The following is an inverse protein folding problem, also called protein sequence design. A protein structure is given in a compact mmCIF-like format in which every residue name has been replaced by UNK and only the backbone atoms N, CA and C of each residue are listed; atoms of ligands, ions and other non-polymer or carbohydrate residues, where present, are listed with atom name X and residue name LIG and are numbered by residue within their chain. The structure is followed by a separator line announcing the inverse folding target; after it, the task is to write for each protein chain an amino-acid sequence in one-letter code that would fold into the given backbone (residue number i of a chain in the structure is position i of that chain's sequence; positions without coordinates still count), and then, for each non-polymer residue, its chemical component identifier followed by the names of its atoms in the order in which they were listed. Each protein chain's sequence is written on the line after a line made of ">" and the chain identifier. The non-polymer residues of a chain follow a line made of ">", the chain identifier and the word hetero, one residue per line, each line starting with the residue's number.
data_IF_399208261213
#
_entry.id   IF_399208261213
#
_cell.length_a   1.000
_cell.length_b   1.000
_cell.length_c   1.000
_cell.angle_alpha   90.00
_cell.angle_beta   90.00
_cell.angle_gamma   90.00
#
_symmetry.space_group_name_H-M   'P 1'
#
loop_
_entity.id
_entity.type
_entity.pdbx_description
1 polymer ?
#
# COMPACT_ATOMS: atom_id res chain seq x y z
N UNK A 1 4.06 -21.66 10.65
CA UNK A 1 4.14 -20.70 9.18
C UNK A 1 4.62 -19.14 9.44
N UNK A 2 5.41 -19.05 8.63
CA UNK A 2 6.06 -17.50 8.85
C UNK A 2 5.09 -16.36 7.84
N UNK A 3 4.39 -15.42 8.78
CA UNK A 3 3.44 -14.92 7.39
C UNK A 3 4.43 -13.66 7.37
N UNK A 4 4.33 -13.29 5.97
CA UNK A 4 5.38 -12.87 5.50
C UNK A 4 5.15 -11.17 4.66
N UNK A 5 5.68 -10.15 5.37
CA UNK A 5 5.33 -8.82 4.34
C UNK A 5 6.64 -7.97 4.14
N UNK A 6 6.77 -8.42 2.48
CA UNK A 6 7.92 -7.63 1.79
C UNK A 6 7.38 -6.26 1.81
N UNK A 7 8.43 -5.39 1.74
CA UNK A 7 8.00 -4.10 1.46
C UNK A 7 9.49 -3.36 0.56
N UNK A 8 9.22 -2.90 -1.05
CA UNK A 8 10.47 -2.39 -1.43
C UNK A 8 9.72 -1.02 -2.03
N UNK A 9 10.93 -0.29 -1.72
CA UNK A 9 11.14 1.68 -1.98
C UNK A 9 11.95 1.22 -3.55
N UNK A 10 11.73 1.08 -4.46
CA UNK A 10 12.40 1.29 -5.64
C UNK A 10 12.67 2.86 -6.06
N UNK A 11 13.96 3.15 -6.54
CA UNK A 11 14.36 4.30 -6.95
C UNK A 11 15.23 4.40 -8.19
N UNK A 12 15.33 5.32 -9.21
CA UNK A 12 16.37 5.06 -10.62
C UNK A 12 15.63 4.07 -11.48
N UNK A 13 14.36 4.13 -11.28
CA UNK A 13 13.65 2.81 -12.64
C UNK A 13 13.33 4.13 -13.45
N UNK A 14 13.39 3.14 -14.68
CA UNK A 14 13.36 3.53 -16.59
C UNK A 14 11.83 4.04 -16.23
N UNK A 15 11.22 5.54 -16.42
CA UNK A 15 10.11 6.00 -16.88
C UNK A 15 8.80 5.64 -17.64
N UNK A 16 9.11 4.96 -18.50
CA UNK A 16 8.79 4.64 -19.46
C UNK A 16 7.45 2.82 -18.95
N UNK A 17 8.11 2.40 -18.08
CA UNK A 17 7.50 1.43 -17.56
C UNK A 17 6.68 1.79 -16.39
N UNK A 18 6.23 2.67 -16.08
CA UNK A 18 5.95 3.01 -14.66
C UNK A 18 4.43 3.31 -15.20
N UNK A 19 4.38 3.75 -16.35
CA UNK A 19 2.83 4.85 -16.74
C UNK A 19 2.12 3.48 -17.82
N UNK A 20 2.87 2.17 -18.44
CA UNK A 20 2.03 1.56 -18.88
C UNK A 20 1.51 0.49 -18.03
N UNK A 21 -0.20 0.57 -18.44
CA UNK A 21 -0.97 -0.29 -17.39
C UNK A 21 -1.33 -1.47 -17.76
N UNK A 22 -1.00 -1.68 -18.95
CA UNK A 22 -0.66 -3.26 -19.78
C UNK A 22 0.37 -3.54 -18.63
N UNK A 23 1.27 -3.14 -18.57
CA UNK A 23 2.50 -3.60 -18.58
C UNK A 23 2.82 -4.03 -17.09
N UNK A 24 2.21 -2.97 -16.14
CA UNK A 24 1.71 -3.40 -14.97
C UNK A 24 0.89 -4.62 -14.63
N UNK A 25 -0.30 -4.42 -15.40
CA UNK A 25 -1.40 -5.74 -15.07
C UNK A 25 -0.48 -7.00 -15.28
N UNK A 26 0.60 -7.21 -16.31
CA UNK A 26 1.02 -8.60 -16.88
C UNK A 26 2.08 -8.66 -15.88
N UNK A 27 2.66 -7.74 -15.59
CA UNK A 27 3.81 -8.00 -14.30
C UNK A 27 3.54 -8.90 -13.30
N UNK A 28 2.27 -7.82 -12.88
CA UNK A 28 1.44 -8.18 -11.30
C UNK A 28 1.07 -9.79 -11.37
N UNK A 29 0.36 -10.27 -12.53
CA UNK A 29 0.02 -11.40 -12.90
C UNK A 29 1.17 -13.00 -13.16
N UNK A 30 2.24 -12.08 -13.58
CA UNK A 30 3.14 -12.97 -13.54
C UNK A 30 3.82 -13.41 -12.26
N UNK A 31 3.89 -12.31 -11.43
CA UNK A 31 4.73 -12.20 -10.13
C UNK A 31 3.68 -13.06 -9.30
N UNK A 32 2.76 -12.71 -9.15
CA UNK A 32 1.72 -13.54 -8.44
C UNK A 32 2.00 -15.25 -8.86
N UNK A 33 1.86 -15.61 -10.11
CA UNK A 33 2.07 -17.13 -10.49
C UNK A 33 3.99 -17.91 -10.69
N UNK A 34 4.56 -16.62 -10.58
CA UNK A 34 6.19 -17.07 -10.46
C UNK A 34 6.60 -16.95 -8.58
N UNK A 35 5.62 -16.75 -7.89
CA UNK A 35 5.75 -16.85 -6.17
C UNK A 35 4.65 -17.95 -5.75
N UNK A 36 4.10 -18.45 -6.91
CA UNK A 36 3.12 -18.98 -6.32
C UNK A 36 1.83 -18.87 -5.32
N UNK A 37 1.55 -17.07 -5.20
CA UNK A 37 0.73 -16.61 -4.82
C UNK A 37 -0.58 -17.28 -5.00
N UNK A 38 -2.10 -17.40 -4.12
CA UNK A 38 -2.99 -17.79 -4.78
C UNK A 38 -3.82 -16.04 -5.41
N UNK A 39 -4.14 -15.72 -5.84
CA UNK A 39 -4.94 -14.04 -6.05
C UNK A 39 -6.74 -14.94 -6.00
N UNK A 40 -7.03 -14.12 -5.59
CA UNK A 40 -8.82 -13.81 -5.46
C UNK A 40 -9.33 -13.20 -6.39
N UNK A 41 -8.87 -12.38 -6.61
CA UNK A 41 -9.34 -11.25 -8.53
C UNK A 41 -7.95 -11.05 -8.94
N UNK A 42 -7.88 -10.61 -10.03
CA UNK A 42 -7.43 -9.91 -11.03
C UNK A 42 -6.45 -8.71 -10.36
N UNK A 43 -6.05 -8.35 -11.19
CA UNK A 43 -4.75 -6.92 -10.38
C UNK A 43 -6.23 -5.55 -10.77
N UNK A 44 -6.58 -5.10 -9.97
CA UNK A 44 -7.46 -3.80 -10.09
C UNK A 44 -6.35 -2.81 -10.02
N UNK A 45 -7.10 -2.15 -11.45
CA UNK A 45 -5.40 -0.64 -11.70
C UNK A 45 -6.36 0.42 -11.97
N UNK A 46 -5.38 1.60 -10.95
CA UNK A 46 -6.15 2.68 -10.72
C UNK A 46 -5.16 3.69 -11.24
N UNK A 47 -5.64 4.72 -12.45
CA UNK A 47 -4.60 5.38 -13.13
C UNK A 47 -4.74 6.77 -12.27
N UNK A 48 -3.60 7.19 -11.61
CA UNK A 48 -3.58 8.72 -10.73
C UNK A 48 -3.17 9.23 -11.17
N UNK A 49 -3.36 10.49 -12.21
CA UNK A 49 -3.22 11.48 -13.23
C UNK A 49 -3.71 13.04 -12.71
N UNK A 50 -4.80 12.70 -11.63
CA UNK A 50 -5.15 14.35 -11.11
C UNK A 50 -4.95 14.26 -9.72
N UNK A 51 -3.82 14.17 -9.88
CA UNK A 51 -3.54 13.56 -7.75
C UNK A 51 -3.40 15.42 -7.36
N UNK A 52 -2.99 15.45 -5.88
CA UNK A 52 -3.22 16.45 -4.79
C UNK A 52 -2.29 16.84 -5.36
N UNK A 53 -0.88 16.03 -5.34
CA UNK A 53 0.57 16.60 -5.88
C UNK A 53 0.80 16.32 -7.38
N UNK A 54 1.04 17.26 -8.48
CA UNK A 54 1.13 17.06 -9.56
C UNK A 54 2.33 16.24 -9.91
N UNK A 55 3.28 16.17 -8.92
CA UNK A 55 4.49 15.54 -9.47
C UNK A 55 4.18 13.84 -9.23
N UNK A 56 2.95 13.87 -8.63
CA UNK A 56 2.42 11.81 -7.74
C UNK A 56 2.07 11.77 -8.71
N UNK A 57 1.87 11.70 -10.25
CA UNK A 57 0.80 11.21 -11.45
C UNK A 57 1.69 9.54 -11.47
N UNK A 58 0.72 8.34 -11.46
CA UNK A 58 0.95 7.65 -12.07
C UNK A 58 0.12 6.37 -11.99
N UNK A 59 0.39 5.08 -11.69
CA UNK A 59 -0.66 3.87 -11.58
C UNK A 59 -0.17 3.27 -10.03
N UNK A 60 -1.76 3.67 -9.27
CA UNK A 60 -2.05 2.42 -8.45
C UNK A 60 -2.40 1.20 -8.78
N UNK A 61 -2.05 0.17 -7.96
CA UNK A 61 -2.82 -1.33 -8.25
C UNK A 61 -2.64 -2.03 -7.31
N UNK A 62 -3.33 -3.42 -7.26
CA UNK A 62 -3.57 -3.96 -6.42
C UNK A 62 -3.86 -5.34 -6.00
N UNK A 63 -3.61 -6.38 -5.82
CA UNK A 63 -4.20 -7.88 -6.24
C UNK A 63 -4.50 -8.44 -4.96
N UNK A 64 -5.52 -8.26 -4.40
CA UNK A 64 -6.33 -9.37 -3.58
C UNK A 64 -5.38 -11.15 -3.83
N UNK A 65 -4.70 -11.35 -2.23
CA UNK A 65 -4.41 -12.46 -2.34
C UNK A 65 -5.23 -13.43 -1.36
N UNK A 66 -5.68 -14.43 -0.90
CA UNK A 66 -5.90 -15.32 -0.21
C UNK A 66 -5.61 -14.70 1.29
N UNK A 67 -6.28 -14.08 2.33
CA UNK A 67 -5.61 -13.38 3.31
C UNK A 67 -4.71 -12.10 3.31
N UNK A 68 -4.26 -12.08 1.93
CA UNK A 68 -3.03 -11.11 1.77
C UNK A 68 -3.37 -10.11 0.77
N UNK A 69 -2.58 -9.34 0.55
CA UNK A 69 -1.97 -8.36 -0.94
C UNK A 69 -1.05 -8.41 -1.75
N UNK A 70 -0.77 -7.93 -2.61
CA UNK A 70 0.02 -7.42 -3.73
C UNK A 70 -0.63 -6.44 -3.84
N UNK A 71 0.69 -4.97 -3.45
CA UNK A 71 0.27 -3.40 -3.93
C UNK A 71 1.28 -3.14 -4.51
N UNK A 72 1.13 -2.13 -5.66
CA UNK A 72 2.23 -1.19 -6.47
C UNK A 72 1.68 0.15 -6.13
N UNK A 73 2.55 1.21 -6.30
CA UNK A 73 2.10 2.62 -6.27
C UNK A 73 3.52 3.05 -7.53
N UNK A 74 3.14 3.58 -8.60
CA UNK A 74 4.48 4.01 -9.43
C UNK A 74 3.77 5.26 -9.53
N UNK A 75 5.58 5.83 -9.61
CA UNK A 75 5.72 7.46 -9.88
C UNK A 75 6.59 7.73 -11.08
N UNK A 76 5.83 7.74 -12.32
CA UNK A 76 6.95 7.76 -13.76
C UNK A 76 8.16 9.32 -13.54
N UNK A 77 7.13 10.15 -12.84
CA UNK A 77 8.02 11.43 -12.69
C UNK A 77 9.64 10.97 -11.80
N UNK A 78 8.90 10.78 -10.73
CA UNK A 78 9.59 10.54 -9.90
C UNK A 78 11.44 9.65 -9.95
N UNK A 79 10.55 9.17 -11.19
CA UNK A 79 11.79 6.95 -11.69
C UNK A 79 11.54 6.45 -10.34
N UNK A 80 10.26 6.00 -9.73
CA UNK A 80 10.29 5.18 -8.20
C UNK A 80 9.05 4.31 -8.42
N UNK A 81 9.41 3.26 -7.61
CA UNK A 81 7.66 2.50 -7.23
C UNK A 81 7.78 2.38 -5.83
N UNK A 82 6.27 1.97 -5.10
CA UNK A 82 6.57 1.53 -4.22
C UNK A 82 5.48 -0.02 -4.34
N UNK A 83 6.16 -1.24 -3.61
CA UNK A 83 5.63 -2.23 -3.34
C UNK A 83 4.98 -2.30 -1.70
N UNK A 84 3.78 -3.35 -1.54
CA UNK A 84 3.71 -3.95 -0.57
C UNK A 84 3.11 -5.32 -0.82
N UNK A 85 4.05 -6.41 -0.13
CA UNK A 85 3.26 -7.92 -0.64
C UNK A 85 2.77 -8.43 0.72
N UNK A 86 1.78 -8.89 0.93
CA UNK A 86 1.65 -9.62 2.39
C UNK A 86 0.91 -10.97 1.99
N UNK A 87 1.40 -12.02 2.61
CA UNK A 87 1.15 -13.52 2.35
C UNK A 87 1.00 -13.97 3.29
N UNK A 88 -0.08 -14.80 4.36
CA UNK A 88 0.09 -15.39 5.50
C UNK A 88 0.48 -16.81 5.13
N UNK A 89 0.51 -17.61 4.06
CA UNK A 89 1.07 -18.75 3.87
C UNK A 89 2.44 -18.70 3.70
N UNK A 90 3.00 -16.88 3.40
CA UNK A 90 4.65 -16.71 3.12
C UNK A 90 4.70 -17.04 1.61
N UNK A 91 6.41 -16.33 1.22
CA UNK A 91 6.83 -17.03 0.36
C UNK A 91 8.44 -16.53 0.04
N UNK A 92 9.21 -16.59 -0.81
CA UNK A 92 10.68 -16.14 -0.82
C UNK A 92 10.95 -14.57 -1.29
N UNK A 93 11.45 -14.23 -0.46
CA UNK A 93 11.68 -12.79 -0.40
C UNK A 93 12.51 -12.45 -1.23
N UNK A 94 13.54 -12.83 -1.69
CA UNK A 94 14.95 -13.08 -2.37
C UNK A 94 14.52 -13.23 -3.80
N UNK A 95 13.40 -14.05 -3.81
CA UNK A 95 12.98 -14.26 -4.99
C UNK A 95 11.76 -13.00 -5.86
N UNK A 96 10.88 -13.02 -4.81
CA UNK A 96 10.17 -11.73 -5.07
C UNK A 96 11.04 -10.17 -5.30
N UNK A 97 12.05 -10.04 -4.68
CA UNK A 97 12.73 -8.57 -5.18
C UNK A 97 13.67 -9.04 -6.56
N UNK A 98 14.10 -10.29 -6.70
CA UNK A 98 14.43 -10.71 -8.17
C UNK A 98 13.20 -10.43 -8.93
N UNK A 99 12.51 -11.32 -9.09
CA UNK A 99 11.33 -10.49 -9.87
C UNK A 99 10.89 -9.06 -10.13
N UNK A 100 10.90 -8.54 -9.13
CA UNK A 100 10.27 -6.64 -9.66
C UNK A 100 11.37 -6.24 -10.13
N UNK A 101 12.79 -6.25 -9.62
CA UNK A 101 14.19 -5.97 -10.24
C UNK A 101 14.30 -6.81 -11.94
N UNK A 102 13.76 -7.75 -12.13
CA UNK A 102 13.62 -8.42 -13.40
C UNK A 102 12.40 -7.31 -14.70
N UNK A 103 11.70 -7.05 -13.96
CA UNK A 103 10.55 -6.33 -14.66
C UNK A 103 10.81 -5.03 -14.83
N UNK A 104 11.24 -4.42 -13.44
CA UNK A 104 11.31 -2.99 -13.12
C UNK A 104 12.54 -2.96 -12.39
N UNK A 105 14.12 -2.49 -13.22
CA UNK A 105 15.20 -2.65 -12.99
C UNK A 105 15.13 -1.23 -12.15
N UNK A 106 15.62 -1.22 -10.68
CA UNK A 106 15.46 0.24 -9.71
C UNK A 106 17.78 0.02 -9.33
N UNK A 107 17.64 0.91 -8.86
CA UNK A 107 19.30 1.29 -8.47
C UNK A 107 19.48 0.92 -6.98
N UNK A 108 19.92 -0.32 -6.91
CA UNK A 108 19.63 -0.74 -5.50
C UNK A 108 20.60 -0.80 -4.78
N UNK A 109 21.62 0.35 -4.80
CA UNK A 109 22.01 1.22 -3.74
C UNK A 109 21.29 2.48 -3.09
N UNK A 110 19.89 2.78 -3.72
CA UNK A 110 19.34 3.98 -3.69
C UNK A 110 18.00 3.64 -3.44
N UNK A 111 17.35 1.93 -3.55
CA UNK A 111 16.57 1.55 -2.62
C UNK A 111 16.45 0.44 -2.11
N UNK A 112 15.49 0.19 -0.81
CA UNK A 112 14.90 -0.36 0.25
C UNK A 112 14.40 -1.45 0.08
N UNK A 113 14.72 -2.69 0.78
CA UNK A 113 13.56 -3.48 0.75
C UNK A 113 13.63 -4.24 2.03
N UNK A 114 12.49 -4.11 3.08
CA UNK A 114 12.36 -5.11 4.26
C UNK A 114 11.27 -6.15 4.11
N UNK A 115 11.49 -6.74 4.89
CA UNK A 115 10.25 -8.00 5.08
C UNK A 115 10.11 -8.03 6.82
N UNK A 116 8.71 -7.75 6.79
CA UNK A 116 8.78 -7.74 9.12
C UNK A 116 7.68 -9.61 8.52
N UNK A 117 8.13 -10.38 9.69
CA UNK A 117 7.36 -11.71 9.92
C UNK A 117 6.12 -11.15 10.95
N UNK A 118 4.73 -11.22 10.40
CA UNK A 118 3.77 -10.64 11.06
C UNK A 118 3.16 -12.11 11.80
N UNK A 119 3.90 -13.12 12.08
CA UNK A 119 3.43 -14.34 12.88
C UNK A 119 3.77 -13.87 14.55
N UNK A 120 4.61 -13.23 14.44
CA UNK A 120 5.25 -13.03 15.48
C UNK A 120 4.56 -12.00 16.24
N UNK A 121 4.60 -11.73 17.05
CA UNK A 121 3.57 -10.50 18.19
C UNK A 121 4.98 -10.25 18.80
N UNK A 122 4.65 -8.70 18.12
CA UNK A 122 5.77 -7.55 19.20
C UNK A 122 5.15 -6.03 19.26
N UNK A 123 5.69 -5.54 19.73
CA UNK A 123 5.27 -3.34 19.81
C UNK A 123 6.90 -3.55 19.08
N UNK A 124 7.06 -2.65 17.95
CA UNK A 124 8.64 -2.02 17.59
C UNK A 124 8.26 -1.20 16.65
N UNK A 125 8.62 0.18 17.22
CA UNK A 125 8.08 1.64 15.99
C UNK A 125 9.88 1.69 15.89
N UNK A 126 10.29 1.02 14.27
CA UNK A 126 11.96 1.33 14.06
C UNK A 126 12.26 3.07 14.16
N UNK A 127 13.07 3.53 14.08
CA UNK A 127 13.14 4.94 14.76
C UNK A 127 13.15 5.93 13.21
N UNK A 128 12.88 7.12 13.12
CA UNK A 128 12.96 7.53 11.76
C UNK A 128 12.56 9.15 11.63
N UNK A 129 13.43 10.26 11.16
CA UNK A 129 13.17 11.25 11.10
C UNK A 129 11.76 11.13 10.29
N UNK A 130 10.28 12.18 10.79
CA UNK A 130 9.51 12.39 9.90
C UNK A 130 9.53 13.49 8.53
N UNK A 131 10.82 14.17 8.61
CA UNK A 131 11.15 15.24 7.78
C UNK A 131 11.64 14.35 6.40
N UNK A 132 12.62 13.32 7.06
CA UNK A 132 13.06 12.31 5.95
C UNK A 132 12.44 11.10 5.07
N UNK A 133 11.28 10.80 5.78
CA UNK A 133 10.53 9.62 4.86
C UNK A 133 9.65 10.36 4.16
N UNK A 134 8.59 9.64 2.86
CA UNK A 134 8.02 9.81 2.77
C UNK A 134 6.62 9.67 3.68
N UNK A 135 6.40 7.90 4.16
CA UNK A 135 5.49 8.12 5.46
C UNK A 135 5.75 6.79 6.53
N UNK A 136 4.79 6.63 7.62
CA UNK A 136 5.25 5.34 8.16
C UNK A 136 4.57 4.80 7.37
N UNK A 137 4.85 2.84 8.04
CA UNK A 137 3.66 1.81 7.20
C UNK A 137 3.45 0.73 8.67
N UNK A 138 2.21 1.28 9.35
CA UNK A 138 2.03 0.14 10.71
C UNK A 138 1.67 -0.80 9.43
N UNK A 139 2.26 -1.84 10.41
CA UNK A 139 1.72 -3.11 10.71
C UNK A 139 1.14 -3.72 11.71
N UNK A 140 0.17 -3.87 11.84
CA UNK A 140 -0.65 -4.57 13.06
C UNK A 140 -1.33 -5.72 12.97
N UNK A 141 -1.40 -6.57 13.98
CA UNK A 141 -2.07 -7.94 14.57
C UNK A 141 -3.68 -7.27 15.54
N UNK A 142 -4.49 -7.61 14.97
CA UNK A 142 -5.82 -7.14 15.74
C UNK A 142 -6.74 -8.10 16.23
N UNK A 143 -7.18 -8.25 17.27
CA UNK A 143 -8.49 -8.58 18.04
C UNK A 143 -9.78 -7.63 17.73
N UNK A 144 -10.77 -7.97 16.88
CA UNK A 144 -12.08 -7.52 16.63
C UNK A 144 -12.82 -7.58 18.41
N UNK A 145 -13.25 -6.42 18.68
CA UNK A 145 -14.86 -6.30 19.63
C UNK A 145 -15.55 -6.92 18.86
N UNK A 146 -16.43 -6.56 17.72
CA UNK A 146 -17.84 -6.73 17.10
C UNK A 146 -17.52 -7.81 16.27
N UNK A 147 -18.20 -8.82 16.04
CA UNK A 147 -18.53 -9.75 14.63
C UNK A 147 -18.33 -8.82 13.45
N UNK A 148 -17.15 -9.52 12.66
CA UNK A 148 -16.56 -8.71 11.67
C UNK A 148 -17.45 -9.34 10.23
N UNK A 149 -17.91 -8.27 9.62
CA UNK A 149 -18.82 -8.64 8.36
C UNK A 149 -18.42 -7.77 7.12
N UNK A 150 -18.98 -7.98 5.64
CA UNK A 150 -18.53 -7.03 4.83
C UNK A 150 -18.93 -5.64 4.98
N UNK A 151 -19.99 -5.44 6.23
CA UNK A 151 -20.62 -3.98 6.03
C UNK A 151 -19.95 -3.38 7.20
N UNK A 152 -19.01 -4.24 7.94
CA UNK A 152 -18.31 -3.68 9.26
C UNK A 152 -16.92 -3.14 8.46
N UNK A 153 -16.36 -4.04 7.87
CA UNK A 153 -15.13 -3.87 7.41
C UNK A 153 -15.25 -2.16 6.31
N UNK A 154 -16.15 -2.49 5.24
CA UNK A 154 -16.63 -1.20 4.61
C UNK A 154 -16.57 0.25 5.46
N UNK A 155 -17.52 0.25 6.32
CA UNK A 155 -17.69 1.05 7.38
C UNK A 155 -16.67 1.64 8.00
N UNK A 156 -15.49 0.36 8.11
CA UNK A 156 -14.99 0.27 9.21
C UNK A 156 -13.58 1.43 8.42
N UNK A 157 -13.27 0.86 7.21
CA UNK A 157 -12.60 1.87 6.25
C UNK A 157 -12.51 3.04 5.88
N UNK A 158 -13.77 3.02 5.48
CA UNK A 158 -14.61 4.65 5.71
C UNK A 158 -14.60 5.65 6.65
N UNK A 159 -14.97 4.98 7.51
CA UNK A 159 -14.58 6.00 8.82
C UNK A 159 -13.08 6.13 9.25
N UNK A 160 -12.24 5.15 8.83
CA UNK A 160 -10.51 5.35 9.71
C UNK A 160 -10.04 6.37 8.33
N UNK A 161 -10.37 6.18 7.01
CA UNK A 161 -9.51 7.39 6.22
C UNK A 161 -10.30 8.80 6.46
N UNK A 162 -11.42 8.97 7.12
CA UNK A 162 -12.15 10.19 7.34
C UNK A 162 -11.42 10.76 8.99
N UNK A 163 -11.28 9.87 9.52
CA UNK A 163 -10.74 9.99 10.83
C UNK A 163 -9.68 10.52 10.88
N UNK A 164 -8.62 9.89 9.92
CA UNK A 164 -7.03 10.18 9.41
C UNK A 164 -6.66 11.45 8.60
N UNK A 165 -8.02 11.53 8.39
CA UNK A 165 -7.82 12.90 7.06
C UNK A 165 -7.12 12.70 6.20
N UNK A 166 -7.26 11.24 5.75
CA UNK A 166 -6.48 11.05 3.86
C UNK A 166 -7.44 11.08 3.07
N UNK A 167 -7.15 11.42 1.88
CA UNK A 167 -7.58 11.46 0.32
C UNK A 167 -7.72 9.91 -0.27
N UNK A 168 -8.98 9.68 0.01
CA UNK A 168 -9.36 8.17 -0.62
C UNK A 168 -9.14 8.80 -2.63
N UNK A 169 -8.27 7.39 -3.03
CA UNK A 169 -8.82 7.08 -4.39
C UNK A 169 -9.95 6.65 -4.95
N UNK A 170 -10.29 5.50 -4.18
CA UNK A 170 -11.55 4.86 -4.18
C UNK A 170 -12.31 4.46 -2.78
N UNK A 171 -13.44 4.42 -2.79
CA UNK A 171 -14.13 3.58 -1.62
C UNK A 171 -13.70 1.93 -1.37
N UNK A 172 -13.76 1.38 -0.16
CA UNK A 172 -13.42 0.29 -0.01
C UNK A 172 -13.79 -0.52 -0.64
N UNK A 173 -12.95 -1.55 -1.13
CA UNK A 173 -13.43 -2.79 -2.17
C UNK A 173 -13.52 -4.04 -0.72
N UNK A 174 -14.63 -5.04 -0.17
CA UNK A 174 -14.17 -5.85 0.41
C UNK A 174 -14.84 -7.02 -0.27
N UNK A 175 -14.49 -8.21 -0.06
CA UNK A 175 -14.16 -9.31 -0.64
C UNK A 175 -13.87 -10.57 -0.22
N UNK A 176 -14.73 -11.89 -0.24
CA UNK A 176 -14.24 -12.91 0.84
C UNK A 176 -13.49 -13.82 -0.54
N UNK A 177 -12.44 -14.44 -0.10
CA UNK A 177 -11.32 -15.72 -0.93
C UNK A 177 -11.96 -16.50 -1.70
N UNK A 178 -13.73 -17.03 -1.35
CA UNK A 178 -13.65 -18.08 -1.94
C UNK A 178 -15.60 -17.72 -1.66
N UNK A 179 -16.28 -18.36 -2.58
CA UNK A 179 -17.84 -18.24 -2.91
C UNK A 179 -18.19 -19.66 -2.01
N UNK A 180 -17.48 -21.16 -1.78
CA UNK A 180 -17.71 -21.94 -0.73
C UNK A 180 -16.81 -21.73 0.24
N UNK A 181 -16.85 -22.26 1.43
CA UNK A 181 -16.38 -22.19 2.71
C UNK A 181 -15.14 -20.82 2.89
N UNK A 182 -15.25 -20.08 2.65
CA UNK A 182 -14.39 -18.70 3.04
C UNK A 182 -13.23 -19.25 4.10
N UNK A 183 -12.03 -18.68 4.05
CA UNK A 183 -11.15 -18.61 5.22
C UNK A 183 -10.68 -17.50 5.40
N UNK A 184 -11.04 -16.38 4.46
CA UNK A 184 -10.53 -14.39 4.48
C UNK A 184 -12.28 -13.83 4.20
N UNK A 185 -11.72 -13.07 4.74
CA UNK A 185 -12.85 -11.89 4.44
C UNK A 185 -12.04 -10.88 4.19
N UNK A 186 -11.74 -10.10 3.00
CA UNK A 186 -10.55 -8.89 3.17
C UNK A 186 -11.82 -7.77 2.94
N UNK A 187 -10.42 -6.55 3.17
CA UNK A 187 -11.20 -5.09 2.65
C UNK A 187 -9.93 -4.07 1.92
N UNK A 188 -9.76 -3.66 0.89
CA UNK A 188 -8.78 -2.45 0.64
C UNK A 188 -9.21 -1.61 0.34
N UNK A 189 -8.69 -0.28 0.45
CA UNK A 189 -8.83 1.21 0.43
C UNK A 189 -7.82 1.60 -0.36
N UNK A 190 -7.68 1.92 -1.40
CA UNK A 190 -6.47 2.79 -1.68
C UNK A 190 -7.06 4.80 -1.45
N UNK A 191 -5.86 5.27 -0.76
CA UNK A 191 -5.49 6.30 -0.38
C UNK A 191 -4.78 6.98 -1.29
N UNK A 192 -4.42 7.83 -1.70
CA UNK A 192 -3.30 9.19 -2.38
C UNK A 192 -2.19 8.37 -2.02
N UNK A 193 -1.85 7.74 -3.39
CA UNK A 193 -0.41 7.35 -3.18
C UNK A 193 0.02 6.39 -2.24
N UNK A 194 -0.96 5.31 -1.57
CA UNK A 194 -1.02 4.17 -0.86
C UNK A 194 -2.12 3.32 -0.63
N UNK A 195 -1.83 2.90 0.40
CA UNK A 195 -3.43 2.04 0.73
C UNK A 195 -3.64 1.44 2.25
N UNK A 196 -4.72 0.93 2.66
CA UNK A 196 -4.84 0.40 3.97
C UNK A 196 -5.62 -1.06 3.52
N UNK A 197 -5.33 -1.62 4.45
CA UNK A 197 -5.45 -3.60 3.99
C UNK A 197 -5.95 -3.95 5.41
N UNK A 198 -7.06 -4.71 5.35
CA UNK A 198 -8.16 -5.22 6.83
C UNK A 198 -8.35 -6.94 5.98
N UNK A 199 -7.48 -7.91 6.55
CA UNK A 199 -7.74 -9.26 6.25
C UNK A 199 -8.27 -9.80 7.53
N UNK A 200 -9.30 -10.12 8.02
CA UNK A 200 -10.01 -11.30 8.84
C UNK A 200 -10.24 -12.94 8.23
N UNK A 201 -9.08 -13.49 9.69
CA UNK A 201 -9.38 -15.08 9.43
C UNK A 201 -10.43 -15.27 9.82
N UNK A 202 -11.13 -15.71 9.47
CA UNK A 202 -12.23 -16.69 9.80
C UNK A 202 -12.49 -17.57 11.12
N UNK A 203 -11.21 -18.76 10.84
CA UNK A 203 -11.05 -19.46 11.86
C UNK A 203 -10.16 -19.11 13.02
N UNK A 204 -9.54 -18.14 13.06
CA UNK A 204 -8.58 -17.50 14.10
C UNK A 204 -9.05 -16.56 14.94
N UNK A 205 -9.87 -15.83 13.37
CA UNK A 205 -10.54 -14.52 14.35
C UNK A 205 -9.88 -13.37 14.70
N UNK A 206 -8.58 -13.67 14.25
CA UNK A 206 -7.49 -12.30 14.33
C UNK A 206 -7.57 -11.22 12.74
N UNK A 207 -7.31 -9.99 12.47
CA UNK A 207 -7.54 -9.01 11.81
C UNK A 207 -5.64 -8.39 11.26
N UNK A 208 -5.33 -8.75 10.06
CA UNK A 208 -4.21 -8.15 9.59
C UNK A 208 -4.26 -7.03 9.15
N UNK A 209 -4.03 -5.39 9.71
CA UNK A 209 -4.15 -4.43 9.30
C UNK A 209 -2.66 -3.94 8.99
N UNK A 210 -2.83 -3.19 7.81
CA UNK A 210 -1.77 -2.19 7.73
C UNK A 210 -2.56 -1.03 6.98
N UNK A 211 -1.81 0.23 7.21
CA UNK A 211 -1.73 1.41 6.92
C UNK A 211 -0.68 2.02 6.01
N UNK A 212 -0.28 2.36 4.88
CA UNK A 212 1.06 3.32 4.53
C UNK A 212 0.16 4.35 3.83
N UNK A 213 0.85 5.74 4.06
CA UNK A 213 0.59 6.62 3.58
C UNK A 213 1.43 7.39 3.12
N UNK A 214 1.29 8.76 2.04
CA UNK A 214 2.26 8.98 1.48
C UNK A 214 2.72 10.87 1.79
N UNK A 215 1.89 10.90 3.31
CA UNK A 215 2.21 11.59 4.14
C UNK A 215 2.52 11.22 5.73
N UNK A 216 3.56 11.98 5.93
CA UNK A 216 4.21 11.69 7.59
C UNK A 216 2.62 11.87 8.37
N UNK A 217 2.18 10.66 8.81
CA UNK A 217 1.58 11.02 10.00
C UNK A 217 1.64 10.49 11.41
N UNK A 218 0.99 10.81 12.34
CA UNK A 218 0.86 10.54 13.83
C UNK A 218 0.24 9.10 14.36
N UNK A 219 1.84 8.05 13.90
CA UNK A 219 1.18 6.59 14.10
C UNK A 219 0.52 6.47 15.66
N UNK A 220 0.80 7.20 16.47
CA UNK A 220 0.11 7.16 17.85
C UNK A 220 -1.17 7.68 17.55
N UNK A 221 -1.81 8.47 16.86
CA UNK A 221 -3.68 8.73 16.86
C UNK A 221 -3.48 7.58 15.96
N UNK A 222 -3.03 6.71 15.11
CA UNK A 222 -4.00 5.52 14.34
C UNK A 222 -3.87 4.36 15.67
N UNK A 223 -2.56 4.35 16.58
CA UNK A 223 -2.70 3.02 17.53
C UNK A 223 -3.86 3.71 18.55
N UNK A 224 -3.96 5.10 18.74
CA UNK A 224 -5.37 5.07 19.79
C UNK A 224 -6.91 4.98 18.47
N UNK A 225 -6.56 5.15 17.57
CA UNK A 225 -7.80 4.81 17.27
C UNK A 225 -8.28 3.20 16.87
N UNK A 226 -7.08 2.57 17.00
CA UNK A 226 -7.34 0.83 16.90
C UNK A 226 -7.64 0.33 18.39
N UNK A 227 -6.88 0.69 19.51
CA UNK A 227 -6.82 0.66 20.86
C UNK A 227 -8.88 1.15 21.40
N UNK A 228 -9.94 1.88 20.28
CA UNK A 228 -10.76 2.26 20.22
C UNK A 228 -11.44 1.31 19.82
N UNK A 229 -11.27 0.70 18.70
CA UNK A 229 -12.37 0.04 17.95
C UNK A 229 -12.52 -1.16 18.06
N UNK A 230 -11.13 -1.94 18.54
CA UNK A 230 -10.44 -3.19 18.39
C UNK A 230 -10.51 -3.93 19.95
N UNK A 231 -10.84 -4.62 20.24
CA UNK A 231 -10.39 -5.41 21.75
C UNK A 231 -9.13 -5.62 22.10
N UNK A 232 -8.86 -5.91 21.66
CA UNK A 232 -6.96 -5.93 21.57
C UNK A 232 -6.02 -5.84 20.73
N UNK A 233 -4.97 -5.08 20.80
CA UNK A 233 -3.63 -5.05 19.52
C UNK A 233 -2.58 -6.04 20.03
N UNK A 234 -2.28 -7.39 19.49
CA UNK A 234 -1.59 -8.14 19.76
C UNK A 234 -0.23 -8.19 19.11
N UNK A 235 -0.50 -7.22 18.11
CA UNK A 235 1.14 -7.23 17.37
C UNK A 235 1.07 -5.39 16.97
N UNK A 236 1.86 -4.82 17.16
CA UNK A 236 1.99 -3.58 15.89
C UNK A 236 3.30 -2.66 16.15
N UNK A 237 3.53 -3.25 14.83
CA UNK A 237 4.87 -2.79 14.30
C UNK A 237 5.08 -1.71 13.05
N UNK A 238 6.04 -0.49 13.35
CA UNK A 238 5.80 0.57 12.50
C UNK A 238 7.12 0.95 11.68
N UNK A 239 7.19 0.84 10.39
CA UNK A 239 8.54 0.99 9.39
C UNK A 239 8.77 2.29 8.63
N UNK A 240 9.49 2.89 8.70
CA UNK A 240 9.42 4.04 8.12
C UNK A 240 9.73 3.50 6.63
N UNK A 241 9.08 4.13 5.23
CA UNK A 241 9.40 3.95 4.03
C UNK A 241 9.57 5.70 2.99
N UNK A 242 9.88 5.18 2.08
CA UNK A 242 10.31 6.28 0.90
C UNK A 242 11.35 7.74 1.76
N UNK A 243 12.43 7.05 1.76
CA UNK A 243 13.20 7.86 2.66
C UNK A 243 13.99 8.64 1.19
N UNK A 244 13.79 8.87 0.18
CA UNK A 244 14.35 9.47 -1.32
C UNK A 244 13.35 10.76 -1.76
N UNK A 245 11.91 10.03 -1.46
CA UNK A 245 10.87 10.69 -1.88
C UNK A 245 10.58 12.40 -2.10
N UNK A 246 10.74 12.91 -1.19
CA UNK A 246 11.17 14.14 -0.87
C UNK A 246 12.34 14.74 -1.64
N UNK A 247 13.24 14.58 -1.62
CA UNK A 247 14.55 14.74 -2.20
C UNK A 247 14.32 14.67 -3.62
N UNK A 248 13.84 13.63 -4.35
CA UNK A 248 13.28 13.68 -5.99
C UNK A 248 12.35 14.27 -6.47
N UNK A 249 11.41 14.84 -5.16
CA UNK A 249 10.13 16.05 -5.71
C UNK A 249 10.81 17.77 -5.63
N UNK A 250 11.76 17.71 -4.74
CA UNK A 250 12.60 18.96 -4.63
C UNK A 250 13.56 19.39 -5.81
N UNK A 251 14.09 18.20 -6.26
CA UNK A 251 14.93 18.38 -7.46
C UNK A 251 14.09 18.23 -8.63
N UNK A 252 13.17 17.63 -8.82
CA UNK A 252 12.01 18.02 -10.11
C UNK A 252 11.38 19.44 -10.11
N UNK A 253 11.01 20.00 -9.22
CA UNK A 253 9.96 21.20 -8.70
C UNK A 253 11.27 22.35 -9.43
N UNK A 254 12.73 22.19 -9.19
CA UNK A 254 13.57 23.14 -9.68
C UNK A 254 13.66 23.25 -11.25
N UNK A 255 13.46 21.92 -11.99
CA UNK A 255 13.15 22.09 -14.00
C UNK A 255 11.72 22.80 -13.55
N UNK A 256 11.55 24.22 -13.96
CA UNK A 256 10.76 25.19 -13.75
C UNK A 256 9.42 24.61 -15.24
N UNK A 257 9.25 24.24 -16.26
CA UNK A 257 8.57 23.78 -17.63
C UNK A 257 7.89 23.12 -17.21
N UNK A 258 7.96 21.73 -16.62
CA UNK A 258 6.81 20.32 -16.13
C UNK A 258 5.83 20.62 -15.28
N UNK A 259 5.92 21.56 -14.75
CA UNK A 259 5.31 22.15 -13.07
C UNK A 259 4.32 22.55 -13.47
N UNK A 260 4.45 23.87 -14.56
CA UNK A 260 3.45 24.77 -14.72
C UNK A 260 2.10 24.25 -15.28
N UNK A 261 2.56 23.52 -16.65
CA UNK A 261 1.47 22.65 -17.16
C UNK A 261 0.76 21.35 -16.91
N UNK A 262 1.20 20.90 -15.90
CA UNK A 262 0.60 19.86 -14.71
C UNK A 262 -0.20 20.46 -13.64
N UNK A 263 0.16 21.67 -12.95
CA UNK A 263 -0.43 22.02 -12.03
C UNK A 263 -1.93 22.70 -12.77
N UNK A 264 -1.67 23.14 -13.98
CA UNK A 264 -2.66 23.47 -14.50
C UNK A 264 -4.00 22.53 -14.78
N UNK A 265 -3.50 21.29 -15.51
CA UNK A 265 -4.75 20.30 -15.15
C UNK A 265 -4.99 19.46 -14.17
N UNK A 266 -4.09 19.40 -12.71
CA UNK A 266 -4.91 18.98 -11.80
C UNK A 266 -5.62 20.31 -11.32
N UNK A 267 -5.45 21.83 -11.18
CA UNK A 267 -6.21 22.75 -10.74
C UNK A 267 -7.83 22.44 -11.52
N UNK A 268 -7.61 22.61 -12.91
CA UNK A 268 -8.74 22.06 -13.66
C UNK A 268 -9.77 20.85 -13.14
N UNK A 269 -8.84 19.54 -13.21
CA UNK A 269 -9.56 18.41 -12.39
C UNK A 269 -10.25 18.79 -11.00
N UNK A 270 -9.91 19.50 -10.11
CA UNK A 270 -10.48 19.92 -8.58
C UNK A 270 -11.80 20.23 -8.77
N UNK A 271 -11.50 21.51 -9.34
CA UNK A 271 -12.93 22.10 -9.78
C UNK A 271 -13.92 21.37 -10.33
N UNK A 272 -13.31 20.17 -11.08
CA UNK A 272 -14.53 19.49 -11.79
C UNK A 272 -15.37 18.02 -10.56
N UNK A 273 -14.30 17.91 -10.04
CA UNK A 273 -14.71 16.58 -9.21
C UNK A 273 -15.05 16.52 -7.68
N UNK A 274 -14.92 18.08 -6.99
CA UNK A 274 -15.30 18.10 -5.80
C UNK A 274 -16.79 19.25 -5.47
N UNK A 275 -17.68 19.43 -6.74
CA UNK A 275 -18.91 20.43 -6.72
C UNK A 275 -19.54 19.04 -5.72
#
# INVERSE_FOLDING_TARGET
>A
MIMKHFMLDAYGVKRNNLNDIKYIQNTLNEITARLKLTPVAPPFLLPYYYGAEPEDIGISSFVFLKGGHLTIHTFPLLACYFVDLYDPEGFNETKAEALFFENWPFDRDKSNVVTVDRSIGREEVVPFDPSEIFGPHILARLTPKKPVTMEYIFKYLEQLVADVEMTPIIRPYVIFDSNKNPSYLSGITMIAESHISFHYNLTTGDIMFDIFSCKSFNYELIKKHLKKSMKDIPSFVVIPRGTRHQYLKENLQNKRALSERMKKYSQSWRRTSFK
#
